data_IF_582477115945
#
_entry.id   IF_582477115945
#
_cell.length_a   1.000
_cell.length_b   1.000
_cell.length_c   1.000
_cell.angle_alpha   90.00
_cell.angle_beta   90.00
_cell.angle_gamma   90.00
#
_symmetry.space_group_name_H-M   'P 1'
#
loop_
_entity.id
_entity.type
_entity.pdbx_description
1 polymer ?
#
# COMPACT_ATOMS: atom_id res chain seq x y z
N UNK A 1 -22.04 13.69 -10.89
CA UNK A 1 -21.60 14.63 -9.45
C UNK A 1 -20.52 13.80 -8.97
N UNK A 2 -19.28 13.43 -8.26
CA UNK A 2 -19.16 13.10 -7.11
C UNK A 2 -19.58 13.25 -5.77
N UNK A 3 -20.19 12.71 -5.11
CA UNK A 3 -20.64 13.25 -3.89
C UNK A 3 -19.46 13.77 -2.93
N UNK A 4 -20.31 15.01 -2.28
CA UNK A 4 -19.71 15.88 -1.24
C UNK A 4 -18.35 15.26 -0.71
N UNK A 5 -18.41 14.12 -0.23
CA UNK A 5 -17.84 13.17 0.88
C UNK A 5 -16.67 12.81 0.79
N UNK A 6 -16.20 12.49 -1.11
CA UNK A 6 -15.31 11.84 -1.39
C UNK A 6 -14.12 12.86 -1.86
N UNK A 7 -14.45 14.11 -2.03
CA UNK A 7 -14.09 15.80 -2.23
C UNK A 7 -13.45 15.79 -0.80
N UNK A 8 -13.77 16.00 -0.01
CA UNK A 8 -13.51 16.39 1.83
C UNK A 8 -12.71 15.29 1.61
N UNK A 9 -12.50 14.19 1.44
CA UNK A 9 -11.34 13.37 1.92
C UNK A 9 -9.95 13.52 0.88
N UNK A 10 -10.15 13.92 -0.14
CA UNK A 10 -9.04 14.41 -1.13
C UNK A 10 -7.97 15.67 -0.43
N UNK A 11 -9.05 16.49 -0.03
CA UNK A 11 -8.48 17.99 0.00
C UNK A 11 -7.70 17.77 1.30
N UNK A 12 -8.22 17.05 2.65
CA UNK A 12 -7.37 16.45 3.76
C UNK A 12 -6.23 15.71 3.56
N UNK A 13 -5.78 14.96 2.64
CA UNK A 13 -4.53 14.04 2.02
C UNK A 13 -3.56 14.82 1.68
N UNK A 14 -4.25 16.26 0.50
CA UNK A 14 -2.92 17.30 0.03
C UNK A 14 -2.61 18.26 0.80
N UNK A 15 -3.69 18.81 2.00
CA UNK A 15 -3.13 19.22 2.92
C UNK A 15 -2.03 18.56 3.83
N UNK A 16 -2.74 17.51 4.12
CA UNK A 16 -1.61 16.96 5.08
C UNK A 16 -0.17 16.96 4.61
N UNK A 17 -0.01 16.26 3.19
CA UNK A 17 1.18 16.38 2.34
C UNK A 17 1.90 17.82 2.79
N UNK A 18 1.23 18.82 2.63
CA UNK A 18 1.88 19.80 2.51
C UNK A 18 2.48 20.62 3.71
N UNK A 19 1.77 20.34 4.91
CA UNK A 19 2.22 20.41 6.04
C UNK A 19 3.26 19.47 5.99
N UNK A 20 3.39 18.67 5.93
CA UNK A 20 4.14 17.55 6.60
C UNK A 20 5.86 18.00 5.63
N UNK A 21 5.71 18.63 4.65
CA UNK A 21 6.66 18.79 3.95
C UNK A 21 6.88 20.17 4.60
N UNK A 22 6.60 20.86 5.21
CA UNK A 22 6.80 21.95 5.55
C UNK A 22 7.35 22.06 6.73
N UNK A 23 6.77 20.90 7.92
CA UNK A 23 6.89 20.45 9.14
C UNK A 23 7.26 18.77 9.18
N UNK A 24 8.19 18.41 9.38
CA UNK A 24 8.33 17.32 9.03
C UNK A 24 7.73 16.44 10.65
N UNK A 25 7.04 15.74 10.96
CA UNK A 25 7.06 14.73 12.03
C UNK A 25 8.17 14.52 13.15
N UNK A 26 8.56 14.27 14.31
CA UNK A 26 9.13 14.02 15.04
C UNK A 26 9.62 12.47 14.88
N UNK A 27 10.75 12.57 15.03
CA UNK A 27 10.43 10.27 15.36
C UNK A 27 9.70 9.78 16.24
N UNK A 28 9.99 10.00 17.55
CA UNK A 28 8.57 9.84 18.24
C UNK A 28 7.32 10.06 17.63
N UNK A 29 6.90 11.23 17.01
CA UNK A 29 5.59 10.99 16.72
C UNK A 29 5.55 10.15 15.57
N UNK A 30 6.27 9.82 14.74
CA UNK A 30 6.26 8.82 13.65
C UNK A 30 6.47 7.86 13.99
N UNK A 31 7.07 6.94 14.80
CA UNK A 31 7.25 6.01 15.55
C UNK A 31 5.96 5.47 15.95
N UNK A 32 5.31 5.98 16.68
CA UNK A 32 3.99 6.26 17.46
C UNK A 32 2.64 5.77 16.38
N UNK A 33 2.68 6.80 15.25
CA UNK A 33 1.91 6.27 14.04
C UNK A 33 1.88 4.89 13.67
N UNK A 34 3.34 4.55 13.42
CA UNK A 34 3.48 3.23 12.82
C UNK A 34 3.55 1.91 14.11
N UNK A 35 3.69 2.07 15.15
CA UNK A 35 3.33 1.50 16.11
C UNK A 35 1.35 1.52 16.81
N UNK A 36 1.01 2.12 16.33
CA UNK A 36 -0.46 2.48 16.41
C UNK A 36 -1.29 1.74 15.02
N UNK A 37 -0.47 1.88 13.59
CA UNK A 37 -1.00 0.80 12.40
C UNK A 37 -0.39 -0.41 12.83
N UNK A 38 0.24 -0.51 12.98
CA UNK A 38 0.95 -1.58 13.53
C UNK A 38 -0.06 -2.38 14.79
N UNK A 39 -0.24 -1.79 15.59
CA UNK A 39 -0.24 -3.16 17.40
C UNK A 39 -1.62 -2.53 18.08
N UNK A 40 -2.41 -1.40 17.64
CA UNK A 40 -3.10 -0.81 18.24
C UNK A 40 -4.19 -1.86 17.83
N UNK A 41 -5.56 -2.15 18.38
CA UNK A 41 -6.04 -2.93 19.32
C UNK A 41 -7.20 -2.33 18.49
N UNK A 42 -7.53 -0.90 18.49
CA UNK A 42 -8.44 -0.51 17.89
C UNK A 42 -8.80 0.21 16.54
N UNK A 43 -9.16 -0.93 16.03
CA UNK A 43 -9.17 -1.07 14.29
C UNK A 43 -9.20 0.47 13.51
N UNK A 44 -10.54 0.92 13.88
CA UNK A 44 -9.97 2.64 13.28
C UNK A 44 -9.17 3.58 13.52
N UNK A 45 -7.98 3.39 14.66
CA UNK A 45 -7.16 4.07 15.26
C UNK A 45 -5.75 3.85 14.23
N UNK A 46 -5.64 2.19 14.12
CA UNK A 46 -5.04 1.64 12.80
C UNK A 46 -5.03 2.31 11.77
N UNK A 47 -7.08 2.10 11.07
CA UNK A 47 -6.51 3.03 10.26
C UNK A 47 -5.97 4.41 9.57
N UNK A 48 -6.48 4.74 10.84
CA UNK A 48 -6.47 6.19 10.78
C UNK A 48 -5.14 6.58 10.89
N UNK A 49 -4.34 5.88 11.22
CA UNK A 49 -2.43 5.90 11.36
C UNK A 49 -2.21 5.49 10.17
N UNK A 50 -3.02 4.24 8.99
CA UNK A 50 -2.43 4.30 7.54
C UNK A 50 -2.38 5.53 7.14
N UNK A 51 -3.71 5.89 7.20
CA UNK A 51 -3.74 7.47 6.52
C UNK A 51 -3.08 8.26 6.27
N UNK A 52 -2.76 8.63 7.32
CA UNK A 52 -1.51 9.56 8.23
C UNK A 52 -0.22 9.38 7.79
N UNK A 53 -0.06 8.32 7.56
CA UNK A 53 1.37 7.61 7.14
C UNK A 53 1.46 7.88 5.62
N UNK A 54 0.45 7.33 4.86
CA UNK A 54 0.47 7.56 3.95
C UNK A 54 0.37 9.26 3.10
N UNK A 55 -0.10 10.27 3.82
CA UNK A 55 0.49 11.55 3.32
C UNK A 55 1.59 11.87 3.74
N UNK A 56 2.20 11.48 4.90
CA UNK A 56 3.86 11.71 5.58
C UNK A 56 4.44 11.26 4.37
N UNK A 57 4.27 9.86 3.06
CA UNK A 57 4.80 9.10 2.68
C UNK A 57 5.61 10.01 1.38
N UNK A 58 4.10 10.42 1.03
CA UNK A 58 3.91 11.35 0.10
C UNK A 58 4.99 12.85 -0.10
N UNK A 59 4.82 13.12 1.31
CA UNK A 59 5.71 14.40 1.40
C UNK A 59 7.15 13.92 1.55
N UNK A 60 7.45 12.92 2.45
CA UNK A 60 8.68 12.74 2.55
C UNK A 60 9.08 11.24 2.07
N UNK A 61 8.97 11.17 0.84
CA UNK A 61 9.22 9.53 0.28
C UNK A 61 10.22 8.18 0.63
N UNK A 62 11.48 9.08 1.13
CA UNK A 62 13.01 8.39 1.88
C UNK A 62 12.13 7.35 2.93
N UNK A 63 10.90 7.76 3.87
CA UNK A 63 10.92 7.16 4.60
C UNK A 63 9.47 5.71 4.35
N UNK A 64 9.28 5.82 3.25
CA UNK A 64 8.50 5.03 2.41
C UNK A 64 9.31 3.28 2.66
N UNK A 65 10.60 4.35 1.87
CA UNK A 65 11.60 3.07 1.91
C UNK A 65 12.08 2.41 3.01
N UNK A 66 12.70 3.04 4.10
CA UNK A 66 13.10 2.37 5.47
C UNK A 66 11.86 1.20 6.16
N UNK A 67 10.78 1.72 5.94
CA UNK A 67 9.59 1.31 7.06
C UNK A 67 9.45 -0.26 6.16
N UNK A 68 9.46 -0.18 4.79
CA UNK A 68 8.73 -1.28 3.87
C UNK A 68 8.53 -2.66 4.47
N UNK A 69 9.37 -3.35 4.76
CA UNK A 69 9.42 -4.18 5.76
C UNK A 69 7.94 -4.14 6.93
N UNK A 70 7.88 -3.19 7.44
CA UNK A 70 6.62 -3.29 8.54
C UNK A 70 5.49 -3.39 8.15
N UNK A 71 5.01 -3.35 6.26
CA UNK A 71 4.16 -2.89 5.80
C UNK A 71 3.53 -5.33 5.83
N UNK A 72 4.33 -6.15 5.50
CA UNK A 72 4.50 -7.55 5.53
C UNK A 72 3.73 -7.65 6.78
N UNK A 73 4.08 -7.11 8.21
CA UNK A 73 3.50 -7.64 9.14
C UNK A 73 2.24 -6.88 9.32
N UNK A 74 2.15 -6.16 9.29
CA UNK A 74 0.51 -5.48 8.79
C UNK A 74 -1.00 -5.89 8.13
N UNK A 75 0.00 -6.61 6.59
CA UNK A 75 -0.69 -7.65 5.84
C UNK A 75 -1.18 -8.90 6.54
N UNK A 76 -0.60 -9.17 7.41
CA UNK A 76 -0.98 -10.71 7.62
C UNK A 76 -1.97 -10.54 8.48
N UNK A 77 -2.56 -9.29 9.00
CA UNK A 77 -3.97 -9.31 10.54
C UNK A 77 -5.31 -9.47 9.56
N UNK A 78 -6.11 -9.92 10.60
CA UNK A 78 -7.04 -11.05 9.78
C UNK A 78 -8.58 -9.95 9.30
N UNK A 79 -8.26 -8.34 9.66
CA UNK A 79 -9.01 -7.01 9.09
C UNK A 79 -9.23 -7.18 7.36
N UNK A 80 -10.43 -7.28 6.80
CA UNK A 80 -10.20 -7.15 5.76
C UNK A 80 -10.35 -5.80 5.03
N UNK A 81 -11.13 -4.41 6.08
CA UNK A 81 -11.07 -3.27 5.53
C UNK A 81 -9.25 -3.05 5.95
N UNK A 82 -8.50 -3.49 7.42
CA UNK A 82 -7.65 -3.06 7.21
C UNK A 82 -6.42 -3.33 6.26
N UNK A 83 -6.37 -4.62 5.56
CA UNK A 83 -5.27 -5.28 4.59
C UNK A 83 -5.95 -4.23 3.28
N UNK A 84 -6.63 -3.78 2.98
CA UNK A 84 -7.15 -2.65 1.73
C UNK A 84 -6.24 -1.13 2.15
N UNK A 85 -6.42 -0.88 3.31
CA UNK A 85 -5.13 0.41 3.62
C UNK A 85 -4.17 -0.02 3.77
N UNK A 86 -3.61 -1.38 3.95
CA UNK A 86 -2.10 -1.49 3.90
C UNK A 86 -1.97 -1.85 2.63
N UNK A 87 -2.42 -2.52 1.68
CA UNK A 87 -2.12 -2.36 -0.06
C UNK A 87 -2.28 -0.72 -0.29
N UNK A 88 -3.15 0.11 -0.08
CA UNK A 88 -3.23 1.25 -0.90
C UNK A 88 -1.96 2.22 0.37
N UNK A 89 -1.07 2.12 1.43
CA UNK A 89 -0.03 2.38 2.12
C UNK A 89 0.97 1.62 0.88
N UNK A 90 1.08 0.74 0.52
CA UNK A 90 1.94 0.11 -0.02
C UNK A 90 2.45 0.18 -1.50
N UNK A 91 0.89 0.73 -2.37
CA UNK A 91 1.06 1.38 -3.77
C UNK A 91 1.72 2.65 -3.90
N UNK A 92 1.26 3.24 -2.09
CA UNK A 92 1.65 4.82 -1.95
C UNK A 92 2.91 4.77 -2.46
N UNK A 93 3.83 3.65 -0.99
CA UNK A 93 5.11 3.72 -0.83
C UNK A 93 5.89 3.18 -2.45
N UNK A 94 5.58 2.35 -3.13
CA UNK A 94 5.84 2.17 -4.60
C UNK A 94 5.77 3.11 -5.23
N UNK A 95 4.61 3.81 -5.65
CA UNK A 95 4.35 5.19 -6.80
C UNK A 95 5.19 6.49 -6.15
N UNK A 96 4.89 6.76 -5.01
CA UNK A 96 6.01 7.49 -4.59
C UNK A 96 7.56 7.38 -5.03
N UNK A 97 8.29 6.33 -4.13
CA UNK A 97 9.20 6.73 -4.48
C UNK A 97 9.55 6.53 -5.92
N UNK A 98 8.59 5.98 -7.03
CA UNK A 98 8.99 5.47 -7.93
C UNK A 98 9.60 7.11 -8.90
N UNK A 99 8.47 7.95 -8.42
CA UNK A 99 7.96 9.34 -9.16
C UNK A 99 8.84 10.52 -8.38
N UNK A 100 9.11 10.27 -7.18
CA UNK A 100 10.33 11.38 -6.75
C UNK A 100 11.33 11.29 -7.10
N UNK A 101 11.80 10.04 -8.06
CA UNK A 101 12.88 10.21 -8.62
C UNK A 101 13.00 10.82 -9.72
N UNK A 102 11.75 10.94 -10.62
CA UNK A 102 11.50 11.51 -11.95
C UNK A 102 11.56 12.98 -11.99
N UNK A 103 11.49 13.41 -10.10
CA UNK A 103 11.01 15.45 -9.97
C UNK A 103 13.30 15.50 -9.46
N UNK A 104 13.87 14.79 -9.45
CA UNK A 104 14.86 14.77 -9.04
C UNK A 104 16.30 14.97 -9.69
N UNK A 105 16.11 15.06 -11.23
CA UNK A 105 16.84 14.41 -12.23
C UNK A 105 18.23 13.70 -11.97
N UNK A 106 18.10 13.08 -10.77
CA UNK A 106 19.18 11.83 -10.50
C UNK A 106 18.94 10.87 -11.57
N UNK A 107 20.06 10.66 -12.32
CA UNK A 107 20.52 9.75 -12.84
C UNK A 107 20.53 8.48 -11.69
N UNK A 108 19.31 7.57 -12.28
CA UNK A 108 20.03 6.26 -11.92
C UNK A 108 20.50 5.48 -10.21
N UNK A 109 19.25 6.07 -9.36
CA UNK A 109 18.72 5.50 -8.54
C UNK A 109 17.95 4.36 -8.74
N UNK A 110 18.46 3.07 -8.45
CA UNK A 110 17.67 1.73 -8.59
C UNK A 110 15.91 2.23 -8.49
N UNK A 111 15.08 1.91 -9.47
CA UNK A 111 13.46 1.63 -9.23
C UNK A 111 14.04 0.93 -7.84
N UNK A 112 13.13 1.62 -6.41
CA UNK A 112 12.69 0.77 -5.95
C UNK A 112 11.69 -0.32 -5.98
N UNK A 113 12.70 -2.10 -5.97
CA UNK A 113 11.84 -2.83 -6.58
C UNK A 113 12.05 -4.11 -5.30
N UNK A 114 11.16 -4.97 -4.99
CA UNK A 114 11.40 -5.94 -4.24
C UNK A 114 11.39 -7.53 -5.28
N UNK A 115 11.88 -8.02 -4.81
CA UNK A 115 11.77 -9.63 -5.92
C UNK A 115 10.51 -10.02 -5.70
N UNK A 116 10.55 -11.22 -7.26
CA UNK A 116 8.96 -11.34 -6.72
C UNK A 116 8.89 -12.40 -5.94
N UNK A 117 9.88 -12.94 -5.34
CA UNK A 117 9.59 -14.17 -4.37
C UNK A 117 9.32 -13.82 -2.67
N UNK A 118 9.51 -12.30 -3.02
CA UNK A 118 8.82 -11.39 -1.60
C UNK A 118 7.43 -12.21 -0.50
N UNK A 119 7.78 -12.42 0.60
CA UNK A 119 6.59 -12.60 0.97
C UNK A 119 5.74 -11.94 1.10
N UNK A 120 5.37 -10.79 1.09
CA UNK A 120 4.83 -9.61 0.69
C UNK A 120 3.59 -9.84 -0.47
N UNK A 121 4.44 -10.18 -1.70
CA UNK A 121 3.30 -10.94 -2.72
C UNK A 121 2.91 -12.39 -2.13
N UNK A 122 3.27 -12.78 -1.67
CA UNK A 122 2.90 -14.02 -1.69
C UNK A 122 1.53 -13.75 -0.92
N UNK A 123 1.87 -13.35 0.17
CA UNK A 123 0.42 -12.83 1.17
C UNK A 123 -0.06 -11.99 0.73
N UNK A 124 0.02 -11.28 -0.58
CA UNK A 124 -1.11 -10.19 -1.38
C UNK A 124 -2.22 -10.55 -2.10
N UNK A 125 -1.53 -11.81 -2.94
CA UNK A 125 -1.95 -12.84 -3.79
C UNK A 125 -2.39 -14.14 -3.24
N UNK A 126 -2.30 -14.49 -2.09
CA UNK A 126 -2.62 -15.51 -1.68
C UNK A 126 -4.30 -15.45 -1.16
N UNK A 127 -4.54 -14.00 -0.75
CA UNK A 127 -5.68 -13.51 -0.01
C UNK A 127 -6.32 -13.09 -1.26
N UNK A 128 -6.08 -13.29 -2.61
CA UNK A 128 -6.80 -12.97 -3.94
C UNK A 128 -7.63 -14.44 -4.56
N UNK A 129 -6.55 -15.09 -4.21
CA UNK A 129 -7.03 -16.86 -4.86
C UNK A 129 -8.15 -17.71 -3.49
N UNK A 130 -7.30 -17.43 -2.58
CA UNK A 130 -8.42 -17.73 -1.04
C UNK A 130 -9.83 -17.48 -1.23
N UNK A 131 -10.14 -16.46 -2.08
CA UNK A 131 -11.17 -16.19 -2.13
C UNK A 131 -12.11 -16.40 -3.96
N UNK A 132 -11.15 -17.12 -4.52
CA UNK A 132 -11.26 -17.33 -5.79
C UNK A 132 -13.09 -17.80 -5.99
N UNK A 133 -13.37 -18.71 -5.17
CA UNK A 133 -14.70 -19.10 -5.49
C UNK A 133 -15.96 -18.73 -4.51
N UNK A 134 -15.63 -17.83 -3.93
CA UNK A 134 -16.88 -16.90 -3.09
C UNK A 134 -17.48 -16.07 -4.13
N UNK A 135 -18.57 -15.29 -3.71
CA UNK A 135 -19.22 -14.45 -4.31
C UNK A 135 -18.51 -13.05 -4.29
N UNK A 136 -18.16 -12.90 -5.38
CA UNK A 136 -17.10 -11.11 -5.26
C UNK A 136 -17.94 -10.55 -4.69
N UNK A 137 -17.60 -9.52 -3.97
CA UNK A 137 -18.11 -7.95 -3.61
C UNK A 137 -17.55 -7.18 -4.34
N UNK A 138 -17.47 -6.44 -4.05
CA UNK A 138 -17.19 -4.94 -4.13
C UNK A 138 -15.82 -4.43 -3.65
N UNK A 139 -15.65 -4.92 -2.48
CA UNK A 139 -14.50 -5.11 -2.06
C UNK A 139 -13.48 -6.08 -2.43
N UNK A 140 -13.81 -7.69 -2.41
CA UNK A 140 -12.97 -8.15 -3.44
C UNK A 140 -12.43 -7.31 -4.44
N UNK A 141 -12.81 -7.08 -5.60
CA UNK A 141 -12.61 -6.58 -6.47
C UNK A 141 -11.62 -4.94 -5.95
N UNK A 142 -12.24 -3.93 -5.61
CA UNK A 142 -11.18 -2.92 -4.88
C UNK A 142 -9.85 -3.72 -4.44
N UNK A 143 -10.05 -4.64 -3.41
CA UNK A 143 -8.35 -5.37 -3.00
C UNK A 143 -7.41 -6.30 -4.44
N UNK A 144 -8.58 -6.78 -5.19
CA UNK A 144 -7.55 -7.28 -6.61
C UNK A 144 -6.89 -6.35 -6.99
N UNK A 145 -7.69 -5.34 -7.55
CA UNK A 145 -7.14 -4.22 -8.67
C UNK A 145 -5.73 -3.49 -6.87
N UNK A 146 -5.73 -2.76 -5.97
CA UNK A 146 -4.91 -2.59 -5.14
C UNK A 146 -4.07 -3.69 -5.12
N UNK A 147 -4.11 -5.11 -4.85
CA UNK A 147 -2.68 -5.81 -5.00
C UNK A 147 -1.95 -5.87 -6.12
N UNK A 148 -2.90 -5.96 -7.64
CA UNK A 148 -2.23 -5.64 -8.76
C UNK A 148 -1.59 -4.07 -8.67
N UNK A 149 -1.50 -3.36 -8.41
CA UNK A 149 -1.44 -1.86 -8.35
C UNK A 149 0.72 -2.10 -7.71
N UNK A 150 0.02 -2.88 -6.20
CA UNK A 150 1.37 -2.95 -5.47
C UNK A 150 2.45 -3.67 -6.35
N UNK A 151 1.94 -4.91 -6.50
CA UNK A 151 2.54 -5.91 -7.62
C UNK A 151 3.17 -4.92 -8.56
N UNK A 152 2.71 -3.88 -9.66
CA UNK A 152 3.87 -3.48 -10.42
C UNK A 152 4.29 -1.95 -9.87
N UNK A 153 3.81 -1.66 -8.73
CA UNK A 153 4.63 -0.53 -8.38
C UNK A 153 5.68 -1.06 -7.53
N UNK A 154 5.69 -1.95 -6.77
CA UNK A 154 7.22 -2.44 -5.81
C UNK A 154 7.40 -3.74 -6.55
N UNK A 155 7.37 -4.63 -7.53
CA UNK A 155 7.70 -5.93 -8.18
C UNK A 155 9.09 -5.74 -9.50
N UNK A 156 10.08 -6.55 -8.81
CA UNK A 156 11.12 -6.64 -10.26
C UNK A 156 10.21 -6.91 -11.27
N UNK A 157 9.65 -8.38 -11.23
CA UNK A 157 8.91 -9.08 -12.28
C UNK A 157 7.52 -8.82 -12.14
N UNK A 158 6.69 -7.75 -12.25
CA UNK A 158 5.67 -7.88 -12.26
C UNK A 158 4.78 -9.02 -13.19
N UNK A 159 4.94 -9.25 -14.15
CA UNK A 159 4.48 -9.51 -15.08
C UNK A 159 4.33 -11.26 -14.62
N UNK A 160 5.42 -11.76 -14.23
CA UNK A 160 5.59 -13.46 -14.09
C UNK A 160 4.70 -13.10 -12.64
N UNK A 161 4.47 -12.15 -11.54
CA UNK A 161 3.69 -12.70 -10.87
C UNK A 161 2.07 -12.51 -11.30
N UNK A 162 1.58 -12.06 -12.06
CA UNK A 162 0.26 -11.71 -12.83
C UNK A 162 0.14 -12.99 -13.77
N UNK A 163 0.78 -13.39 -14.12
CA UNK A 163 0.98 -14.61 -15.31
C UNK A 163 1.09 -15.74 -13.93
N UNK A 164 1.29 -15.74 -13.00
CA UNK A 164 0.64 -17.09 -11.79
C UNK A 164 -0.41 -17.15 -11.16
N UNK A 165 -0.60 -15.55 -11.40
CA UNK A 165 -2.30 -15.67 -10.15
C UNK A 165 -2.72 -15.49 -11.90
N UNK A 166 -3.01 -15.34 -12.59
CA UNK A 166 -4.00 -15.67 -14.09
C UNK A 166 -4.05 -17.14 -14.67
N UNK A 167 -3.16 -17.93 -14.16
CA UNK A 167 -2.76 -19.42 -14.16
C UNK A 167 -3.56 -19.78 -13.48
N UNK A 168 -3.19 -19.61 -11.81
CA UNK A 168 -3.99 -19.64 -10.76
C UNK A 168 -5.29 -19.61 -10.91
N UNK A 169 -6.27 -18.67 -11.56
CA UNK A 169 -7.13 -18.47 -11.88
C UNK A 169 -8.16 -19.25 -12.70
N UNK A 170 -7.25 -19.69 -13.76
CA UNK A 170 -7.84 -20.10 -14.88
C UNK A 170 -7.74 -21.96 -14.85
N UNK A 171 -6.72 -22.34 -14.48
CA UNK A 171 -6.51 -23.81 -13.60
C UNK A 171 -7.61 -24.25 -12.52
N UNK A 172 -8.29 -23.10 -12.05
CA UNK A 172 -9.04 -23.77 -10.67
C UNK A 172 -10.12 -23.95 -11.12
N UNK A 173 -10.59 -23.82 -12.54
CA UNK A 173 -11.65 -23.40 -13.34
C UNK A 173 -11.89 -24.92 -14.55
N UNK A 174 -10.89 -25.60 -14.54
CA UNK A 174 -10.66 -26.55 -15.16
C UNK A 174 -11.15 -28.28 -14.42
#
# INVERSE_FOLDING_TARGET
MLPAKLEDRCVLSDTLVYIFESQPLKQGSLNFLWETAEKCKIFEHSIVAVQILQSYIKAIPSEGRKNFSRLHEMLLRRNDIFQIEVLQLAVCCGTVISTAKAKLNELVAPKFRIPSTDNFFQVAIKQLTDHLDLPKSHRFFHRAKLTFQAVYALCESPDELCNDVISSVLCHKA
#
